data_IF_053542155498
#
_entry.id   IF_053542155498
#
_cell.length_a   1.000
_cell.length_b   1.000
_cell.length_c   1.000
_cell.angle_alpha   90.00
_cell.angle_beta   90.00
_cell.angle_gamma   90.00
#
_symmetry.space_group_name_H-M   'P 1'
#
loop_
_entity.id
_entity.type
_entity.pdbx_description
1 polymer ?
#
# COMPACT_ATOMS: atom_id res chain seq x y z
N UNK A 1 34.56 22.92 5.29
CA UNK A 1 32.59 23.24 6.21
C UNK A 1 32.72 21.84 6.17
N UNK A 2 32.21 20.96 7.39
CA UNK A 2 32.55 19.34 7.26
C UNK A 2 30.99 19.03 7.25
N UNK A 3 30.78 18.37 6.95
CA UNK A 3 28.97 17.99 6.14
C UNK A 3 29.37 16.48 7.91
N UNK A 4 28.88 16.93 8.69
CA UNK A 4 28.27 16.14 10.05
C UNK A 4 27.38 14.92 9.53
N UNK A 5 27.76 13.74 9.44
CA UNK A 5 27.26 12.91 8.48
C UNK A 5 26.45 12.22 10.20
N UNK A 6 25.54 12.47 10.30
CA UNK A 6 24.17 12.23 11.28
C UNK A 6 24.36 10.65 11.02
N UNK A 7 25.20 9.94 11.66
CA UNK A 7 25.12 8.50 11.70
C UNK A 7 23.65 7.97 12.70
N UNK A 8 22.60 7.49 11.83
CA UNK A 8 21.30 7.38 12.84
C UNK A 8 21.52 6.16 12.76
N UNK A 9 22.17 5.71 14.41
CA UNK A 9 22.01 4.03 14.59
C UNK A 9 20.80 3.52 14.86
N UNK A 10 20.51 2.51 13.96
CA UNK A 10 19.55 1.66 14.11
C UNK A 10 19.01 1.23 15.58
N UNK A 11 17.79 1.36 16.16
CA UNK A 11 17.23 1.05 17.10
C UNK A 11 17.63 -0.60 17.08
N UNK A 12 17.84 -0.96 18.10
CA UNK A 12 18.21 -2.17 18.48
C UNK A 12 17.44 -2.61 19.35
N UNK A 13 16.29 -4.13 19.39
CA UNK A 13 15.31 -4.08 20.27
C UNK A 13 15.85 -5.55 20.71
N UNK A 14 15.42 -5.68 21.97
CA UNK A 14 15.70 -7.26 22.84
C UNK A 14 14.44 -8.15 22.30
N UNK A 15 13.37 -7.50 21.47
CA UNK A 15 11.99 -8.08 20.96
C UNK A 15 12.79 -9.78 20.56
N UNK A 16 11.96 -10.75 20.55
CA UNK A 16 12.04 -11.86 20.43
C UNK A 16 11.08 -12.00 18.93
N UNK A 17 9.95 -11.49 19.05
CA UNK A 17 9.03 -11.50 18.21
C UNK A 17 9.41 -10.24 16.79
N UNK A 18 9.38 -9.20 17.12
CA UNK A 18 9.71 -7.30 16.39
C UNK A 18 11.03 -7.61 16.06
N UNK A 19 11.01 -6.96 14.47
CA UNK A 19 12.58 -7.13 14.18
C UNK A 19 13.21 -5.65 14.33
N UNK A 20 12.91 -4.69 14.69
CA UNK A 20 12.94 -3.25 14.64
C UNK A 20 12.73 -2.61 16.19
N UNK A 21 11.65 -2.82 16.62
CA UNK A 21 11.04 -2.10 18.03
C UNK A 21 9.69 -3.16 18.42
N UNK A 22 9.43 -3.08 19.96
CA UNK A 22 8.19 -3.06 20.20
C UNK A 22 7.54 -2.64 19.79
N UNK A 23 7.27 -1.41 19.08
CA UNK A 23 6.58 -0.50 18.75
C UNK A 23 5.85 -0.84 17.70
N UNK A 24 6.47 -2.13 16.89
CA UNK A 24 6.47 -2.51 15.71
C UNK A 24 5.18 -3.22 16.02
N UNK A 25 4.55 -3.88 17.27
CA UNK A 25 2.77 -3.85 17.59
C UNK A 25 2.03 -2.80 17.13
N UNK A 26 2.33 -1.94 17.27
CA UNK A 26 1.22 -1.05 16.84
C UNK A 26 0.93 -0.63 15.50
N UNK A 27 1.27 -0.62 14.60
CA UNK A 27 1.05 -0.98 13.12
C UNK A 27 0.59 -2.53 12.55
N UNK A 28 1.11 -3.44 13.05
CA UNK A 28 0.69 -4.48 13.18
C UNK A 28 -0.60 -4.94 13.66
N UNK A 29 -0.89 -4.44 14.70
CA UNK A 29 -2.43 -4.47 15.56
C UNK A 29 -3.25 -3.54 14.69
N UNK A 30 -2.98 -2.80 13.90
CA UNK A 30 -3.93 -1.39 13.24
C UNK A 30 -4.03 -2.65 11.63
N UNK A 31 -3.16 -3.35 11.61
CA UNK A 31 -3.06 -4.35 10.02
C UNK A 31 -4.45 -4.93 10.39
N UNK A 32 -4.26 -6.00 11.54
CA UNK A 32 -5.29 -6.69 12.23
C UNK A 32 -6.64 -6.35 12.22
N UNK A 33 -6.39 -5.00 12.73
CA UNK A 33 -7.75 -4.00 13.23
C UNK A 33 -8.67 -3.97 12.08
N UNK A 34 -7.86 -3.60 10.81
CA UNK A 34 -8.40 -3.03 9.55
C UNK A 34 -9.01 -4.80 8.71
N UNK A 35 -8.37 -5.80 9.24
CA UNK A 35 -9.27 -7.01 8.54
C UNK A 35 -10.25 -7.59 9.76
N UNK A 36 -10.08 -6.99 10.46
CA UNK A 36 -11.33 -7.44 11.71
C UNK A 36 -12.41 -6.40 11.46
N UNK A 37 -12.42 -5.56 11.16
CA UNK A 37 -13.31 -4.08 10.76
C UNK A 37 -13.48 -4.55 9.11
N UNK A 38 -12.77 -5.15 7.97
CA UNK A 38 -13.52 -5.27 6.55
C UNK A 38 -14.60 -6.73 7.18
N UNK A 39 -13.67 -8.17 7.72
CA UNK A 39 -14.48 -8.87 8.13
C UNK A 39 -16.13 -8.66 8.81
N UNK A 40 -15.99 -7.20 9.79
CA UNK A 40 -17.23 -6.93 10.64
C UNK A 40 -17.88 -6.46 9.90
N UNK A 41 -17.69 -5.36 8.98
CA UNK A 41 -18.90 -5.01 7.83
C UNK A 41 -19.80 -6.21 6.70
N UNK A 42 -18.54 -7.24 6.67
CA UNK A 42 -19.43 -7.91 6.18
C UNK A 42 -21.11 -9.05 6.95
N UNK A 43 -20.53 -9.02 7.97
CA UNK A 43 -21.25 -9.86 9.34
C UNK A 43 -22.50 -9.04 9.39
N UNK A 44 -21.97 -7.47 9.51
CA UNK A 44 -23.01 -6.20 9.99
C UNK A 44 -24.38 -5.92 9.14
N UNK A 45 -23.41 -5.97 7.63
CA UNK A 45 -24.16 -5.61 6.38
C UNK A 45 -25.71 -6.04 6.56
N UNK A 46 -26.39 -6.84 6.63
CA UNK A 46 -27.42 -7.48 7.20
C UNK A 46 -28.13 -7.33 8.20
N UNK A 47 -27.86 -6.70 9.12
CA UNK A 47 -28.41 -6.52 10.13
C UNK A 47 -27.77 -4.91 11.01
N UNK A 48 -27.85 -4.13 10.12
CA UNK A 48 -27.42 -2.53 10.37
C UNK A 48 -28.22 -1.82 9.11
N UNK A 49 -28.66 -0.41 10.01
CA UNK A 49 -29.61 0.50 8.60
C UNK A 49 -28.43 0.55 7.56
N UNK A 50 -28.85 0.68 6.64
CA UNK A 50 -27.73 1.61 5.17
C UNK A 50 -27.41 2.73 5.70
N UNK A 51 -27.95 3.27 6.46
CA UNK A 51 -27.10 4.93 6.72
C UNK A 51 -26.02 4.41 7.36
N UNK A 52 -26.14 3.49 8.53
CA UNK A 52 -24.96 3.48 9.54
C UNK A 52 -23.77 2.61 8.43
N UNK A 53 -24.33 1.94 7.79
CA UNK A 53 -23.51 1.18 7.03
C UNK A 53 -22.35 2.26 5.86
N UNK A 54 -23.56 2.98 5.60
CA UNK A 54 -22.50 3.81 4.65
C UNK A 54 -21.47 4.92 5.26
N UNK A 55 -21.67 5.34 6.31
CA UNK A 55 -20.77 5.78 7.49
C UNK A 55 -19.43 4.58 7.79
N UNK A 56 -19.65 3.51 7.99
CA UNK A 56 -18.90 2.42 7.81
C UNK A 56 -18.23 2.00 7.24
N UNK A 57 -18.78 2.36 5.64
CA UNK A 57 -17.90 2.15 4.36
C UNK A 57 -17.19 3.12 4.47
N UNK A 58 -17.56 4.24 4.47
CA UNK A 58 -16.48 5.60 4.03
C UNK A 58 -15.30 5.60 5.47
N UNK A 59 -15.47 4.96 6.20
CA UNK A 59 -14.69 4.69 7.60
C UNK A 59 -13.24 4.24 7.03
N UNK A 60 -14.06 2.59 6.44
CA UNK A 60 -13.10 1.59 5.45
C UNK A 60 -12.45 1.95 4.52
N UNK A 61 -12.63 3.15 3.90
CA UNK A 61 -12.44 3.53 2.46
C UNK A 61 -10.83 4.75 3.29
N UNK A 62 -11.01 5.48 4.75
CA UNK A 62 -10.28 6.27 4.87
C UNK A 62 -9.03 5.07 5.62
N UNK A 63 -9.30 3.86 6.21
CA UNK A 63 -8.50 2.70 6.54
C UNK A 63 -7.53 2.09 5.45
N UNK A 64 -8.08 1.82 4.37
CA UNK A 64 -7.61 1.18 2.81
C UNK A 64 -6.26 2.73 2.67
N UNK A 65 -6.92 3.96 2.90
CA UNK A 65 -5.77 4.95 2.64
C UNK A 65 -4.81 4.99 3.69
N UNK A 66 -5.27 4.63 4.99
CA UNK A 66 -4.17 5.08 5.78
C UNK A 66 -3.39 3.72 5.78
N UNK A 67 -3.51 2.76 5.69
CA UNK A 67 -2.94 1.42 5.49
C UNK A 67 -2.09 1.32 4.16
N UNK A 68 -2.42 1.49 3.50
CA UNK A 68 -1.55 1.74 1.93
C UNK A 68 -0.63 2.64 1.99
N UNK A 69 -0.71 3.86 2.81
CA UNK A 69 0.30 4.81 2.95
C UNK A 69 0.82 4.83 4.35
N UNK A 70 0.60 3.88 5.41
CA UNK A 70 1.44 3.77 6.55
C UNK A 70 1.57 2.16 6.70
N UNK A 71 0.63 1.27 7.09
CA UNK A 71 1.33 0.27 7.66
C UNK A 71 1.31 -0.80 6.81
N UNK A 72 1.07 -0.76 5.38
CA UNK A 72 1.69 -1.32 4.25
C UNK A 72 2.57 -0.93 3.14
N UNK A 73 2.93 0.77 3.46
CA UNK A 73 3.91 1.07 3.00
C UNK A 73 5.02 1.18 4.02
N UNK A 74 5.36 1.29 5.21
CA UNK A 74 5.81 0.71 6.45
C UNK A 74 6.51 -1.14 6.04
N UNK A 75 5.37 -1.62 6.09
CA UNK A 75 5.90 -3.34 6.11
C UNK A 75 6.36 -3.40 4.76
N UNK A 76 6.37 -3.13 3.86
CA UNK A 76 7.15 -3.59 2.69
C UNK A 76 8.82 -2.82 2.41
N UNK A 77 9.20 -1.67 3.14
CA UNK A 77 10.45 -0.89 3.25
C UNK A 77 10.99 -2.36 5.10
N UNK A 78 10.30 -2.16 6.02
CA UNK A 78 10.49 -2.78 7.32
C UNK A 78 9.62 -3.73 7.83
N UNK A 79 9.68 -4.64 7.22
CA UNK A 79 9.28 -5.98 7.85
C UNK A 79 9.02 -6.14 9.19
N UNK A 80 7.79 -6.29 10.25
CA UNK A 80 7.49 -6.15 11.47
C UNK A 80 8.22 -7.24 12.27
N UNK A 81 8.32 -8.37 11.56
CA UNK A 81 8.48 -9.87 12.64
C UNK A 81 9.83 -9.59 12.00
N UNK A 82 10.76 -10.56 12.58
CA UNK A 82 11.89 -11.34 12.38
C UNK A 82 11.97 -12.70 11.98
N UNK A 83 10.33 -13.16 12.13
CA UNK A 83 10.33 -14.66 11.41
C UNK A 83 9.83 -14.12 10.15
N UNK A 84 10.25 -14.47 8.78
CA UNK A 84 9.97 -14.45 7.12
C UNK A 84 8.33 -15.20 7.47
N UNK A 85 8.13 -16.18 7.69
CA UNK A 85 6.91 -16.90 8.15
C UNK A 85 5.69 -15.54 8.22
N UNK A 86 5.86 -15.45 9.61
CA UNK A 86 5.52 -14.28 9.69
C UNK A 86 4.75 -13.16 9.22
N UNK A 87 6.12 -12.48 8.07
CA UNK A 87 5.80 -11.57 7.37
C UNK A 87 5.08 -11.92 6.51
N UNK A 88 4.97 -12.91 5.72
CA UNK A 88 4.33 -13.52 4.73
C UNK A 88 2.49 -13.75 5.45
N UNK A 89 2.48 -14.28 6.35
CA UNK A 89 0.85 -14.32 7.07
C UNK A 89 0.65 -12.99 7.11
N UNK A 90 1.25 -11.79 7.52
CA UNK A 90 1.30 -10.37 7.89
C UNK A 90 0.42 -10.04 6.45
N UNK A 91 1.42 -10.42 5.19
CA UNK A 91 1.03 -9.84 4.00
C UNK A 91 0.01 -10.25 3.19
N UNK A 92 -0.54 -11.78 3.70
CA UNK A 92 -1.78 -12.45 3.14
C UNK A 92 -2.64 -11.45 3.95
N UNK A 93 -2.34 -11.29 5.90
CA UNK A 93 -3.91 -10.27 6.12
C UNK A 93 -4.19 -9.21 5.46
N UNK A 94 -2.96 -8.08 5.76
CA UNK A 94 -2.80 -7.15 4.77
C UNK A 94 -3.76 -6.72 3.52
N UNK A 95 -3.12 -8.39 2.72
CA UNK A 95 -3.72 -8.42 0.86
C UNK A 95 -5.24 -8.14 1.04
N UNK A 96 -5.46 -9.27 2.20
CA UNK A 96 -7.37 -9.49 2.29
C UNK A 96 -7.99 -8.39 2.63
N UNK A 97 -7.26 -7.56 3.77
CA UNK A 97 -8.39 -6.64 4.43
C UNK A 97 -7.72 -5.32 3.48
N UNK A 98 -7.36 -5.17 2.77
CA UNK A 98 -7.12 -3.58 1.19
C UNK A 98 -8.14 -4.42 0.38
N UNK A 99 -8.03 -5.85 0.29
CA UNK A 99 -8.66 -6.13 -1.03
C UNK A 99 -7.67 -6.10 -2.53
N UNK A 100 -6.26 -5.97 -1.84
CA UNK A 100 -4.86 -6.01 -3.10
C UNK A 100 -3.66 -6.84 -2.86
N UNK A 101 -2.72 -6.85 -3.73
CA UNK A 101 -1.61 -8.14 -2.97
C UNK A 101 -0.51 -7.32 -2.93
N UNK A 102 -0.28 -7.47 -1.46
CA UNK A 102 0.56 -6.47 -0.75
C UNK A 102 2.11 -6.81 -1.52
N UNK A 103 2.47 -7.98 -1.86
CA UNK A 103 3.44 -8.65 -2.63
C UNK A 103 3.85 -7.42 -3.73
N UNK A 104 2.93 -7.76 -4.50
CA UNK A 104 2.49 -6.98 -5.51
C UNK A 104 2.84 -5.70 -5.94
N UNK A 105 1.76 -4.98 -4.40
CA UNK A 105 2.48 -3.75 -4.12
C UNK A 105 3.83 -3.01 -3.78
N UNK A 106 4.66 -4.18 -2.92
CA UNK A 106 6.04 -3.89 -3.32
C UNK A 106 6.66 -3.67 -4.19
N UNK A 107 6.16 -4.62 -5.14
CA UNK A 107 6.69 -4.38 -6.96
C UNK A 107 6.79 -3.24 -7.67
N UNK A 108 5.24 -2.85 -7.09
CA UNK A 108 4.77 -1.36 -8.01
C UNK A 108 5.28 0.23 -7.02
N UNK A 109 5.79 -0.07 -5.46
CA UNK A 109 6.26 0.45 -4.98
C UNK A 109 7.79 0.70 -4.89
N UNK A 110 8.61 -0.57 -5.32
CA UNK A 110 9.67 -0.22 -5.44
C UNK A 110 10.15 -0.01 -6.85
N UNK A 111 9.38 0.03 -7.89
CA UNK A 111 9.65 0.70 -9.01
C UNK A 111 9.23 2.54 -8.94
N UNK A 112 8.53 2.37 -8.01
CA UNK A 112 8.08 3.98 -8.12
C UNK A 112 9.53 4.72 -7.32
N UNK A 113 10.37 4.36 -6.20
CA UNK A 113 11.02 4.52 -5.77
C UNK A 113 11.97 5.05 -6.90
N UNK A 114 12.38 3.90 -7.86
CA UNK A 114 13.17 3.94 -8.84
C UNK A 114 13.09 4.92 -9.44
N UNK A 115 11.75 5.25 -10.39
CA UNK A 115 11.60 6.33 -11.05
C UNK A 115 11.36 7.89 -10.70
N UNK A 116 10.69 7.61 -9.33
CA UNK A 116 10.87 9.10 -8.30
C UNK A 116 9.77 9.46 -9.03
N UNK A 117 8.65 9.33 -9.93
CA UNK A 117 7.86 10.26 -10.65
C UNK A 117 8.42 10.86 -12.45
N UNK A 118 9.39 10.17 -12.72
CA UNK A 118 10.08 10.28 -13.68
C UNK A 118 9.32 10.79 -14.89
N UNK A 119 9.53 11.99 -15.86
CA UNK A 119 9.29 12.39 -16.46
C UNK A 119 8.82 10.83 -17.75
N UNK A 120 8.30 11.37 -18.67
CA UNK A 120 8.19 10.57 -19.77
C UNK A 120 9.67 10.35 -20.71
N UNK A 121 10.20 9.07 -21.44
CA UNK A 121 11.16 8.96 -22.07
C UNK A 121 10.99 8.99 -23.26
N UNK A 122 11.95 9.22 -24.19
CA UNK A 122 11.55 9.02 -25.52
C UNK A 122 11.02 8.43 -26.41
N UNK A 123 10.20 7.09 -25.71
CA UNK A 123 9.08 6.43 -25.91
C UNK A 123 7.65 6.78 -25.60
N UNK A 124 7.67 7.51 -24.85
CA UNK A 124 5.90 8.46 -24.24
C UNK A 124 6.16 7.30 -22.57
N UNK A 125 7.33 6.34 -22.08
CA UNK A 125 7.13 5.45 -21.06
C UNK A 125 7.75 6.42 -19.82
N UNK A 126 7.38 5.55 -18.76
CA UNK A 126 8.17 5.44 -17.12
C UNK A 126 8.71 4.58 -16.23
N UNK A 127 9.71 5.02 -16.05
CA UNK A 127 10.07 3.87 -15.00
C UNK A 127 9.12 3.66 -14.18
N UNK A 128 8.86 4.70 -13.17
CA UNK A 128 7.64 4.56 -12.39
C UNK A 128 6.52 4.43 -12.73
N UNK A 129 5.84 3.51 -13.02
CA UNK A 129 4.42 3.30 -12.98
C UNK A 129 3.32 3.96 -12.61
N UNK A 130 3.23 4.66 -10.98
CA UNK A 130 2.61 5.74 -10.36
C UNK A 130 3.12 7.14 -10.93
N UNK A 131 4.20 7.17 -11.70
CA UNK A 131 4.04 8.32 -12.10
C UNK A 131 3.29 9.34 -12.70
N UNK A 132 3.15 10.46 -12.13
CA UNK A 132 2.28 11.86 -12.24
C UNK A 132 2.78 12.07 -13.53
N UNK A 133 3.61 12.37 -14.02
CA UNK A 133 3.87 12.52 -15.60
C UNK A 133 3.44 11.31 -16.65
N UNK A 134 3.26 10.59 -15.97
CA UNK A 134 3.43 9.16 -17.20
C UNK A 134 2.53 9.23 -17.91
N UNK A 135 0.79 9.84 -17.70
CA UNK A 135 0.03 10.29 -19.04
C UNK A 135 -0.63 11.49 -18.69
N UNK A 136 0.62 12.42 -18.75
CA UNK A 136 1.07 13.99 -18.59
C UNK A 136 1.18 13.86 -20.91
N UNK A 137 1.12 15.64 -20.24
CA UNK A 137 1.45 16.05 -22.16
C UNK A 137 2.35 16.90 -22.00
N UNK A 138 3.24 17.26 -22.54
CA UNK A 138 4.03 18.48 -22.96
C UNK A 138 5.22 18.54 -21.73
N UNK A 139 5.20 17.50 -21.58
CA UNK A 139 6.36 17.63 -19.68
C UNK A 139 5.64 17.89 -18.26
N UNK A 140 4.58 18.24 -18.44
CA UNK A 140 3.37 18.31 -17.22
C UNK A 140 2.73 17.29 -16.42
N UNK A 141 2.54 17.48 -15.18
CA UNK A 141 1.89 16.57 -14.91
C UNK A 141 0.56 16.11 -15.14
N UNK A 142 0.18 14.84 -15.05
CA UNK A 142 -1.41 14.53 -15.37
C UNK A 142 -2.48 15.32 -14.36
N UNK A 143 -3.69 15.64 -14.77
CA UNK A 143 -4.97 16.26 -14.58
C UNK A 143 -5.29 15.24 -12.70
N UNK A 144 -5.36 15.69 -11.89
CA UNK A 144 -5.18 15.40 -11.08
C UNK A 144 -6.42 14.55 -10.52
N UNK A 145 -7.56 14.60 -11.62
CA UNK A 145 -8.85 13.86 -11.45
C UNK A 145 -8.53 12.24 -12.34
N UNK A 146 -8.09 12.80 -13.26
CA UNK A 146 -7.52 11.59 -14.31
C UNK A 146 -6.94 10.69 -13.85
N UNK A 147 -5.72 11.15 -12.73
CA UNK A 147 -4.71 10.09 -12.08
C UNK A 147 -5.56 9.61 -10.72
N UNK A 148 -6.25 10.30 -10.12
CA UNK A 148 -6.72 9.85 -8.94
C UNK A 148 -7.76 8.81 -9.41
N UNK A 149 -8.77 8.83 -10.63
CA UNK A 149 -9.51 8.00 -10.37
C UNK A 149 -9.09 6.61 -12.34
N UNK A 150 -8.27 7.10 -12.88
CA UNK A 150 -8.06 6.20 -13.43
C UNK A 150 -6.82 5.46 -12.93
N UNK A 151 -5.48 5.98 -12.25
CA UNK A 151 -4.63 5.09 -12.19
C UNK A 151 -4.86 3.48 -11.28
N UNK A 152 -6.10 3.14 -10.85
CA UNK A 152 -6.38 1.91 -10.30
C UNK A 152 -6.43 1.00 -11.50
N UNK A 153 -6.86 1.54 -12.52
CA UNK A 153 -7.11 0.50 -14.12
C UNK A 153 -5.97 0.19 -14.76
N UNK A 154 -5.22 1.26 -14.37
CA UNK A 154 -3.68 1.23 -15.29
C UNK A 154 -2.83 0.85 -14.97
N UNK A 155 -3.37 -0.46 -13.89
CA UNK A 155 -1.78 -0.80 -13.08
C UNK A 155 -1.92 -2.57 -14.40
N UNK A 156 -0.98 -2.83 -14.21
CA UNK A 156 0.15 -3.83 -15.58
C UNK A 156 -0.22 -5.18 -14.28
N UNK A 157 -1.02 -5.66 -13.97
CA UNK A 157 -0.61 -7.13 -13.64
C UNK A 157 0.20 -8.36 -14.24
N UNK A 158 0.54 -8.09 -15.45
CA UNK A 158 1.62 -8.95 -16.38
C UNK A 158 2.90 -8.42 -16.33
N UNK A 159 3.24 -6.94 -16.10
CA UNK A 159 4.24 -6.42 -16.08
C UNK A 159 4.79 -6.43 -14.28
N UNK A 160 3.74 -6.45 -13.48
CA UNK A 160 4.50 -6.78 -11.75
C UNK A 160 4.56 -7.63 -12.21
N UNK A 161 3.88 -9.50 -12.61
CA UNK A 161 4.48 -10.65 -12.49
C UNK A 161 5.83 -11.09 -12.75
N UNK A 162 5.65 -10.07 -13.95
CA UNK A 162 7.02 -9.87 -14.77
C UNK A 162 8.64 -9.94 -13.60
N UNK A 163 8.24 -8.36 -13.20
CA UNK A 163 9.26 -7.69 -11.73
C UNK A 163 9.39 -8.63 -10.50
N UNK A 164 8.40 -9.15 -10.29
CA UNK A 164 8.57 -10.31 -9.33
C UNK A 164 8.93 -12.00 -9.60
N UNK A 165 9.23 -11.92 -11.04
CA UNK A 165 10.06 -12.84 -11.31
C UNK A 165 11.07 -12.87 -11.50
N UNK A 166 11.73 -11.49 -11.73
CA UNK A 166 12.93 -11.09 -11.44
C UNK A 166 14.19 -11.12 -10.25
N UNK A 167 13.02 -10.76 -9.22
CA UNK A 167 13.81 -11.19 -8.11
C UNK A 167 14.17 -12.51 -7.28
N UNK A 168 13.77 -13.79 -8.49
CA UNK A 168 13.91 -14.93 -8.16
C UNK A 168 13.68 -15.70 -6.30
N UNK A 169 13.36 -14.51 -5.68
CA UNK A 169 12.74 -15.13 -4.17
C UNK A 169 11.36 -16.22 -3.66
N UNK A 170 10.63 -15.61 -4.82
CA UNK A 170 9.49 -16.72 -4.82
C UNK A 170 8.05 -15.17 -3.91
N UNK A 171 8.55 -14.31 -4.33
CA UNK A 171 7.87 -13.30 -4.39
C UNK A 171 6.53 -13.31 -5.16
N UNK A 172 6.66 -13.87 -6.45
CA UNK A 172 5.75 -14.29 -7.55
C UNK A 172 4.54 -14.88 -6.82
N UNK A 173 5.01 -16.18 -6.73
CA UNK A 173 4.21 -16.82 -5.63
C UNK A 173 3.72 -16.39 -4.51
N UNK A 174 4.03 -15.84 -3.78
CA UNK A 174 3.21 -14.84 -2.88
C UNK A 174 2.07 -14.39 -3.16
N UNK A 175 2.52 -12.86 -4.66
CA UNK A 175 1.55 -12.63 -4.97
C UNK A 175 0.49 -13.09 -5.22
N UNK A 176 0.73 -14.33 -6.20
CA UNK A 176 -0.57 -14.67 -6.94
C UNK A 176 -1.23 -15.56 -5.67
N UNK A 177 -0.39 -16.11 -4.72
CA UNK A 177 -1.43 -16.27 -3.76
C UNK A 177 -2.13 -15.58 -2.73
N UNK A 178 -1.79 -13.95 -2.54
CA UNK A 178 -2.47 -13.10 -1.86
C UNK A 178 -3.61 -12.70 -2.93
N UNK A 179 -3.16 -12.49 -3.87
CA UNK A 179 -4.07 -12.40 -5.04
C UNK A 179 -5.29 -13.25 -5.58
N UNK A 180 -5.05 -14.64 -5.11
CA UNK A 180 -5.86 -15.53 -4.89
C UNK A 180 -6.56 -15.54 -3.80
N UNK A 181 -6.31 -15.22 -2.45
CA UNK A 181 -7.08 -15.24 -1.36
C UNK A 181 -7.73 -14.11 -1.09
N UNK A 182 -7.59 -12.71 -1.56
CA UNK A 182 -8.56 -11.68 -1.68
C UNK A 182 -9.51 -12.01 -2.32
N UNK A 183 -9.42 -12.70 -3.55
CA UNK A 183 -10.59 -12.70 -4.41
C UNK A 183 -11.50 -13.90 -3.78
N UNK A 184 -10.94 -14.90 -3.71
CA UNK A 184 -11.95 -15.77 -3.19
C UNK A 184 -12.33 -15.50 -2.14
N UNK A 185 -11.86 -14.54 -0.96
CA UNK A 185 -12.91 -13.52 0.27
C UNK A 185 -13.94 -13.00 -0.05
N UNK A 186 -13.34 -12.54 -1.42
CA UNK A 186 -14.14 -11.80 -1.93
C UNK A 186 -15.82 -12.07 -2.56
N UNK A 187 -15.41 -13.25 -3.56
CA UNK A 187 -16.72 -14.33 -4.21
C UNK A 187 -16.94 -14.70 -3.38
N UNK A 188 -16.92 -15.40 -1.61
CA UNK A 188 -17.63 -15.85 -0.52
C UNK A 188 -18.61 -15.13 -0.17
N UNK A 189 -18.27 -13.79 -0.08
CA UNK A 189 -18.76 -12.52 0.34
C UNK A 189 -19.65 -12.31 -0.41
N UNK A 190 -19.63 -12.52 -1.48
CA UNK A 190 -20.63 -11.79 -2.98
C UNK A 190 -21.81 -13.49 -3.36
N UNK A 191 -21.07 -14.45 -2.58
CA UNK A 191 -21.90 -15.56 -2.76
C UNK A 191 -23.12 -16.02 -1.48
N UNK A 192 -22.45 -16.11 -0.13
CA UNK A 192 -22.62 -16.02 1.44
C UNK A 192 -23.27 -14.83 1.86
N UNK A 193 -24.45 -14.79 2.48
CA UNK A 193 -24.99 -13.89 3.93
C UNK A 193 -24.65 -14.51 4.50
N UNK A 194 -24.44 -14.00 5.64
CA UNK A 194 -24.16 -14.55 6.95
C UNK A 194 -25.14 -14.32 8.12
N UNK A 195 -26.04 -14.83 7.67
CA UNK A 195 -27.57 -15.34 8.52
C UNK A 195 -27.87 -16.31 8.81
N UNK A 196 -28.61 -16.29 9.86
CA UNK A 196 -29.60 -17.74 10.68
C UNK A 196 -30.78 -18.09 9.96
N UNK A 197 -30.87 -18.45 8.96
CA UNK A 197 -30.48 -20.13 8.20
C UNK A 197 -29.48 -19.18 7.19
N UNK A 198 -28.23 -19.77 6.64
CA UNK A 198 -27.64 -19.44 5.52
C UNK A 198 -28.46 -18.75 4.39
N UNK A 199 -28.06 -17.63 3.94
CA UNK A 199 -29.06 -17.62 2.16
C UNK A 199 -27.69 -17.11 1.20
N UNK A 200 -28.00 -17.58 0.18
CA UNK A 200 -27.07 -17.30 -1.02
C UNK A 200 -27.34 -15.98 -1.29
N UNK A 201 -26.28 -15.08 -2.43
CA UNK A 201 -26.32 -14.37 -3.15
C UNK A 201 -26.62 -12.91 -2.52
N UNK A 202 -25.48 -12.58 -2.26
CA UNK A 202 -24.93 -11.74 -1.17
C UNK A 202 -24.69 -10.39 -2.51
N UNK A 203 -25.34 -9.85 -3.43
CA UNK A 203 -25.09 -9.16 -4.62
C UNK A 203 -24.90 -7.74 -3.91
N UNK A 204 -25.97 -7.44 -2.61
CA UNK A 204 -26.32 -6.05 -2.24
C UNK A 204 -24.83 -5.60 -1.62
N UNK A 205 -24.09 -6.71 -0.74
CA UNK A 205 -23.27 -6.71 0.11
C UNK A 205 -22.31 -5.84 -0.70
N UNK A 206 -21.67 -6.55 -2.19
CA UNK A 206 -21.04 -5.91 -3.27
C UNK A 206 -21.33 -5.10 -3.53
N UNK A 207 -22.56 -4.05 -3.86
CA UNK A 207 -22.80 -3.08 -4.68
C UNK A 207 -22.36 -1.95 -3.52
N UNK A 208 -22.93 -1.89 -2.08
CA UNK A 208 -22.43 -1.46 -1.10
C UNK A 208 -20.41 -1.49 -0.92
N UNK A 209 -19.80 -2.44 -0.85
CA UNK A 209 -18.98 -2.49 -0.34
C UNK A 209 -17.77 -1.81 -1.58
N UNK A 210 -18.12 -1.97 -2.86
CA UNK A 210 -17.33 -2.10 -3.59
C UNK A 210 -16.66 -0.29 -4.09
N UNK A 211 -17.68 0.18 -4.27
CA UNK A 211 -17.83 1.84 -4.13
C UNK A 211 -16.63 2.26 -2.90
N UNK A 212 -16.48 2.04 -1.61
CA UNK A 212 -15.91 2.64 -0.66
C UNK A 212 -14.50 1.65 -0.99
N UNK A 213 -14.57 0.61 -1.18
CA UNK A 213 -13.14 -0.21 -1.31
C UNK A 213 -12.22 0.93 -2.55
N UNK A 214 -13.00 0.65 -3.57
CA UNK A 214 -12.56 2.04 -4.74
C UNK A 214 -12.22 3.52 -4.05
N UNK A 215 -13.18 4.14 -3.60
CA UNK A 215 -12.70 5.47 -2.63
C UNK A 215 -11.27 5.54 -2.20
N UNK A 216 -11.13 4.09 -1.36
CA UNK A 216 -9.91 4.21 -0.61
C UNK A 216 -8.90 4.18 -1.05
N UNK A 217 -8.86 3.73 -2.30
CA UNK A 217 -7.79 3.77 -3.42
C UNK A 217 -7.33 4.91 -4.02
N UNK A 218 -8.54 5.72 -4.33
CA UNK A 218 -8.84 6.95 -5.07
C UNK A 218 -8.11 7.61 -3.96
N UNK A 219 -8.40 7.42 -2.47
CA UNK A 219 -7.50 8.46 -1.68
C UNK A 219 -6.09 8.33 -1.47
N UNK A 220 -5.75 7.25 -1.86
CA UNK A 220 -4.39 7.23 -1.75
C UNK A 220 -3.64 7.40 -3.28
N UNK A 221 -4.37 7.57 -4.28
CA UNK A 221 -3.98 7.90 -5.21
C UNK A 221 -3.77 9.75 -5.15
N UNK A 222 -5.07 10.03 -4.83
CA UNK A 222 -4.93 11.17 -4.06
C UNK A 222 -3.68 12.32 -3.48
N UNK A 223 -2.81 10.92 -2.55
CA UNK A 223 -2.15 11.22 -1.30
C UNK A 223 -0.48 11.03 -2.11
N UNK A 224 -0.68 10.43 -3.14
CA UNK A 224 0.22 10.19 -4.02
C UNK A 224 0.96 11.51 -4.89
N UNK A 225 -0.27 11.76 -5.76
CA UNK A 225 -0.17 13.06 -6.00
C UNK A 225 -0.09 14.34 -5.79
N UNK A 226 -0.32 14.74 -4.66
CA UNK A 226 0.53 15.91 -3.72
C UNK A 226 1.73 15.81 -3.13
N UNK A 227 1.69 14.25 -3.02
CA UNK A 227 3.65 14.16 -2.97
C UNK A 227 4.54 14.76 -3.84
N UNK A 228 4.48 14.50 -5.16
CA UNK A 228 5.12 14.62 -6.38
C UNK A 228 4.72 16.16 -6.73
N UNK A 229 3.26 16.25 -6.78
CA UNK A 229 3.08 17.69 -7.42
C UNK A 229 3.94 19.05 -7.08
N UNK A 230 4.68 19.15 -8.13
CA UNK A 230 5.69 20.42 -7.80
C UNK A 230 6.99 20.08 -7.60
N UNK A 231 7.17 18.66 -7.37
CA UNK A 231 8.59 18.14 -6.93
C UNK A 231 9.30 18.57 -8.36
N UNK A 232 10.51 18.19 -7.99
CA UNK A 232 11.81 18.28 -8.96
C UNK A 232 12.06 16.82 -9.94
N UNK A 233 11.57 15.88 -10.60
CA UNK A 233 11.89 14.53 -10.71
C UNK A 233 12.95 14.46 -11.06
N UNK A 234 13.90 14.99 -11.51
CA UNK A 234 15.27 15.53 -12.46
C UNK A 234 16.53 15.14 -11.04
N UNK A 235 16.04 15.88 -9.43
CA UNK A 235 16.95 16.20 -8.91
C UNK A 235 16.54 15.31 -7.98
N UNK A 236 17.87 13.86 -7.42
CA UNK A 236 17.75 13.22 -6.50
C UNK A 236 17.42 12.99 -5.08
N UNK A 237 16.92 14.68 -5.03
CA UNK A 237 16.23 15.34 -3.33
C UNK A 237 15.06 14.77 -3.00
N UNK A 238 15.30 13.40 -2.39
CA UNK A 238 14.26 12.83 -1.41
C UNK A 238 13.08 13.08 -1.85
N UNK A 239 12.46 13.00 -2.76
CA UNK A 239 10.70 13.18 -3.13
C UNK A 239 10.03 11.85 -2.62
N UNK A 240 10.95 10.88 -2.72
CA UNK A 240 10.45 9.90 -2.21
C UNK A 240 10.71 10.00 -0.37
N UNK A 241 9.10 9.22 -0.10
CA UNK A 241 8.50 10.05 1.09
C UNK A 241 9.53 9.27 2.31
N UNK A 242 10.78 9.09 2.28
CA UNK A 242 11.92 8.97 3.65
C UNK A 242 13.07 10.29 3.64
N UNK A 243 12.60 11.26 3.31
CA UNK A 243 13.36 12.89 3.83
C UNK A 243 12.44 13.23 5.33
N UNK A 244 13.49 12.91 6.04
CA UNK A 244 13.58 13.34 7.63
C UNK A 244 13.30 14.46 7.62
N UNK A 245 12.38 15.49 7.22
CA UNK A 245 12.37 16.53 7.74
C UNK A 245 11.37 16.79 9.54
N UNK A 246 12.16 17.79 10.14
CA UNK A 246 11.84 18.00 11.59
C UNK A 246 10.40 18.15 12.40
N UNK A 247 9.77 19.01 10.80
CA UNK A 247 8.34 19.30 11.26
C UNK A 247 7.40 17.88 11.13
N UNK A 248 8.05 16.94 10.22
CA UNK A 248 7.16 15.84 9.61
C UNK A 248 7.17 14.83 11.44
N UNK A 249 8.06 14.98 12.49
CA UNK A 249 8.30 13.86 13.12
C UNK A 249 7.18 14.12 14.47
N UNK A 250 6.44 15.43 14.54
CA UNK A 250 5.71 15.72 15.72
C UNK A 250 4.00 14.69 15.46
N UNK A 251 3.97 14.29 13.90
CA UNK A 251 2.97 13.28 13.95
C UNK A 251 2.80 11.74 13.70
N UNK A 252 4.03 11.41 13.76
CA UNK A 252 4.43 10.29 13.42
C UNK A 252 5.68 9.21 14.47
N UNK A 253 5.56 9.37 15.78
CA UNK A 253 6.50 9.03 16.79
C UNK A 253 7.40 7.47 16.04
N UNK A 254 8.26 7.69 16.06
CA UNK A 254 9.49 6.85 16.33
C UNK A 254 9.48 5.29 15.59
N UNK A 255 10.00 6.23 14.37
CA UNK A 255 10.45 5.25 13.43
C UNK A 255 11.73 5.94 12.05
N UNK A 256 13.44 5.79 12.44
CA UNK A 256 14.53 6.79 11.65
C UNK A 256 15.27 5.33 11.36
N UNK A 257 15.28 4.98 9.96
CA UNK A 257 15.83 3.70 9.45
C UNK A 257 16.10 4.23 8.34
N UNK A 258 17.47 4.06 7.54
CA UNK A 258 17.73 4.16 6.07
C UNK A 258 18.57 2.92 5.91
N UNK A 259 18.00 2.77 4.40
CA UNK A 259 19.07 1.69 3.47
C UNK A 259 20.39 2.23 2.80
N UNK A 260 21.15 1.03 2.36
CA UNK A 260 22.62 1.19 2.12
C UNK A 260 22.35 2.04 0.38
N UNK A 261 23.37 2.85 0.36
CA UNK A 261 23.35 3.10 -1.21
C UNK A 261 24.32 1.78 -2.22
N UNK A 262 24.35 1.56 -2.79
CA UNK A 262 25.14 0.86 -3.65
C UNK A 262 26.31 1.54 -3.76
N UNK A 263 27.17 0.62 -3.65
CA UNK A 263 28.85 1.62 -3.99
C UNK A 263 29.35 1.60 -5.72
N UNK A 264 30.14 2.92 -5.63
CA UNK A 264 30.51 3.03 -6.40
C UNK A 264 31.91 3.10 -7.05
N UNK A 265 32.08 1.80 -7.62
CA UNK A 265 33.20 1.36 -8.50
C UNK A 265 34.17 1.92 -9.43
N UNK A 266 35.12 2.90 -9.06
CA UNK A 266 36.12 3.36 -10.70
C UNK A 266 37.10 1.83 -10.20
#
# INVERSE_FOLDING_TARGET
>A
MNAEVIRTERPTTNSRLFAHTRWDAVPALAGLFHLGYFVGLFFLYPHAPLWLMLILGFIYSLMVNANINGVGHNFIHNPFFRSKILNRIFGVTQSIACCFSQTMYDAVHMQHHKGNSDRQDENGDTIDWLSIYRHGHAGEAENLWSYVFLSFFRDDVGAIRKELRKRNNGDRFWGDLELTAFATILLIMAIIVPTNPIHFINWRFILFFLPFWYLGHCFSYLNGYYRHYGANPDKPVAWGVSSYGKSYHQARTHARFSGPRPAETR
#
